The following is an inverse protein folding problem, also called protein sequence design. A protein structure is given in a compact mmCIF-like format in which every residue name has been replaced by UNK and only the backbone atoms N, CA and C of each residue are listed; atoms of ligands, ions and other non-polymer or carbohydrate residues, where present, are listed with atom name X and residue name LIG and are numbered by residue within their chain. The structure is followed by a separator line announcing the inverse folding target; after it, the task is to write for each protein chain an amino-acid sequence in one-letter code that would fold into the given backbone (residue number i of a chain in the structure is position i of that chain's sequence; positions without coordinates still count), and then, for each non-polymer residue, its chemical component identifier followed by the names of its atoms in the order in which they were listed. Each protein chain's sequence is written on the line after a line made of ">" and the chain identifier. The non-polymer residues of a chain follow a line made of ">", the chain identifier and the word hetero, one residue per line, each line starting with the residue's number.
data_IF_257296697618
#
_entry.id   IF_257296697618
#
_cell.length_a   1.000
_cell.length_b   1.000
_cell.length_c   1.000
_cell.angle_alpha   90.00
_cell.angle_beta   90.00
_cell.angle_gamma   90.00
#
_symmetry.space_group_name_H-M   'P 1'
#
loop_
_entity.id
_entity.type
_entity.pdbx_description
1 polymer ?
#
# COMPACT_ATOMS: atom_id res chain seq x y z
N UNK A 1 -34.49 -13.55 -18.15
CA UNK A 1 -33.05 -13.50 -17.83
C UNK A 1 -32.33 -12.59 -17.06
N UNK A 2 -33.14 -12.41 -16.19
CA UNK A 2 -32.87 -11.48 -14.50
C UNK A 2 -30.99 -10.89 -15.17
N UNK A 3 -30.96 -9.85 -14.78
CA UNK A 3 -29.61 -8.86 -14.35
C UNK A 3 -29.45 -9.34 -13.35
N UNK A 4 -28.44 -9.95 -12.79
CA UNK A 4 -27.83 -9.59 -11.52
C UNK A 4 -26.97 -8.47 -11.45
N UNK A 5 -27.38 -7.56 -10.81
CA UNK A 5 -26.28 -6.01 -10.51
C UNK A 5 -25.43 -6.57 -9.74
N UNK A 6 -24.33 -7.16 -10.34
CA UNK A 6 -23.13 -7.36 -9.64
C UNK A 6 -22.97 -5.76 -8.62
N UNK A 7 -22.74 -5.99 -7.52
CA UNK A 7 -23.07 -5.13 -6.63
C UNK A 7 -21.42 -4.96 -6.11
N UNK A 8 -20.98 -3.73 -7.21
CA UNK A 8 -19.20 -3.47 -7.23
C UNK A 8 -19.41 -2.68 -6.02
N UNK A 9 -18.01 -3.05 -5.59
CA UNK A 9 -17.49 -1.76 -3.85
C UNK A 9 -16.34 -1.39 -5.34
N UNK A 10 -15.94 0.40 -4.90
CA UNK A 10 -15.00 0.96 -5.34
C UNK A 10 -13.99 1.04 -3.92
N UNK A 11 -12.82 1.00 -4.17
CA UNK A 11 -11.54 1.08 -3.35
C UNK A 11 -11.33 2.66 -3.16
N UNK A 12 -11.93 3.36 -2.07
CA UNK A 12 -11.51 4.57 -1.31
C UNK A 12 -10.32 4.95 -1.08
N UNK A 13 -9.45 5.87 -1.33
CA UNK A 13 -7.88 5.89 -1.00
C UNK A 13 -7.90 6.53 0.36
N UNK A 14 -9.61 7.15 0.80
CA UNK A 14 -9.53 8.19 2.39
C UNK A 14 -9.96 7.14 3.05
N UNK A 15 -11.20 6.10 3.15
CA UNK A 15 -11.51 5.16 4.09
C UNK A 15 -10.38 3.67 4.32
N UNK A 16 -9.77 3.87 2.79
CA UNK A 16 -9.16 2.10 2.50
C UNK A 16 -9.78 1.48 2.38
N UNK A 17 -11.07 1.59 2.53
CA UNK A 17 -12.04 0.03 2.32
C UNK A 17 -12.55 0.34 0.91
N UNK A 18 -13.16 -1.10 0.57
CA UNK A 18 -14.05 -1.16 -0.72
C UNK A 18 -15.64 -0.82 -0.60
N UNK A 19 -16.22 0.02 -0.68
CA UNK A 19 -17.32 0.79 -0.17
C UNK A 19 -18.22 0.62 -1.76
N UNK A 20 -19.68 -0.04 -1.00
CA UNK A 20 -20.50 0.34 -2.37
C UNK A 20 -21.16 1.58 -2.87
N UNK A 21 -20.81 1.68 -4.34
CA UNK A 21 -21.17 2.72 -5.12
C UNK A 21 -22.33 2.61 -6.39
N UNK A 22 -22.90 3.54 -6.56
CA UNK A 22 -23.84 3.44 -7.70
C UNK A 22 -22.88 3.34 -9.23
N UNK A 23 -22.44 4.60 -9.56
CA UNK A 23 -21.19 4.50 -10.62
C UNK A 23 -19.93 5.15 -9.82
N UNK A 24 -19.31 5.43 -10.89
CA UNK A 24 -17.54 5.55 -10.43
C UNK A 24 -17.03 5.68 -11.86
N UNK A 25 -15.62 6.03 -12.24
CA UNK A 25 -14.60 6.78 -12.85
C UNK A 25 -14.49 5.56 -13.50
N UNK A 26 -13.78 5.28 -14.54
CA UNK A 26 -13.67 3.49 -14.97
C UNK A 26 -11.91 3.91 -15.63
N UNK A 27 -11.78 5.72 -15.51
CA UNK A 27 -10.39 6.16 -16.13
C UNK A 27 -8.97 5.67 -15.14
N UNK A 28 -8.95 5.29 -13.90
CA UNK A 28 -8.48 4.84 -12.94
C UNK A 28 -9.16 4.10 -11.56
N UNK A 29 -9.71 2.95 -11.38
CA UNK A 29 -10.41 2.46 -9.78
C UNK A 29 -9.62 1.20 -9.75
N UNK A 30 -10.06 0.73 -8.71
CA UNK A 30 -10.09 -0.38 -8.31
C UNK A 30 -11.23 -1.15 -7.54
N UNK A 31 -12.07 -2.18 -8.01
CA UNK A 31 -13.02 -2.26 -7.69
C UNK A 31 -13.02 -3.99 -7.03
N UNK A 32 -14.04 -4.28 -6.11
CA UNK A 32 -14.55 -5.45 -5.59
C UNK A 32 -15.57 -6.40 -6.39
N UNK A 33 -15.55 -6.70 -7.35
CA UNK A 33 -16.72 -7.44 -7.70
C UNK A 33 -17.15 -8.97 -7.16
N UNK A 34 -18.28 -9.67 -7.14
CA UNK A 34 -18.67 -10.66 -6.27
C UNK A 34 -19.37 -11.27 -7.66
N UNK A 35 -19.06 -11.93 -8.65
CA UNK A 35 -19.15 -13.06 -9.90
C UNK A 35 -19.41 -14.29 -8.90
N UNK A 36 -19.07 -14.79 -8.17
CA UNK A 36 -18.88 -15.81 -7.22
C UNK A 36 -18.95 -16.07 -5.68
N UNK A 37 -18.98 -16.75 -4.65
CA UNK A 37 -18.54 -16.70 -3.02
C UNK A 37 -17.53 -16.07 -3.27
N UNK A 38 -16.22 -16.33 -4.22
CA UNK A 38 -15.09 -15.39 -4.02
C UNK A 38 -15.19 -14.34 -4.78
N UNK A 39 -14.63 -12.99 -4.04
CA UNK A 39 -14.77 -12.00 -4.51
C UNK A 39 -13.34 -12.20 -5.48
N UNK A 40 -13.87 -11.04 -6.62
CA UNK A 40 -12.71 -10.85 -7.53
C UNK A 40 -12.45 -9.36 -7.45
N UNK A 41 -11.28 -9.37 -7.49
CA UNK A 41 -10.41 -7.77 -7.63
C UNK A 41 -9.99 -7.52 -9.27
N UNK A 42 -10.52 -6.22 -9.63
CA UNK A 42 -10.23 -5.66 -10.73
C UNK A 42 -10.12 -4.30 -10.55
N UNK A 43 -8.55 -3.59 -11.34
CA UNK A 43 -8.04 -2.64 -11.66
C UNK A 43 -8.69 -1.62 -13.01
N UNK A 44 -9.14 -1.02 -13.16
CA UNK A 44 -10.07 -0.18 -14.30
C UNK A 44 -8.56 0.46 -15.03
N UNK A 45 -8.30 0.65 -15.98
CA UNK A 45 -7.52 1.52 -16.59
C UNK A 45 -7.93 2.33 -18.11
N UNK A 46 -8.49 3.19 -18.57
CA UNK A 46 -8.70 3.39 -19.88
C UNK A 46 -9.84 2.65 -20.15
N UNK A 47 -10.92 2.65 -19.56
CA UNK A 47 -12.18 1.75 -19.43
C UNK A 47 -11.96 -0.09 -19.67
N UNK A 48 -10.81 -0.31 -20.02
CA UNK A 48 -10.32 -1.42 -19.78
C UNK A 48 -9.95 -2.35 -18.34
N UNK A 49 -10.64 -3.56 -18.34
CA UNK A 49 -10.82 -4.27 -16.94
C UNK A 49 -9.10 -5.21 -16.69
N UNK A 50 -8.91 -5.37 -15.72
CA UNK A 50 -7.88 -6.11 -15.41
C UNK A 50 -7.35 -6.97 -14.04
N UNK A 51 -7.85 -8.34 -13.89
CA UNK A 51 -7.90 -9.29 -12.41
C UNK A 51 -6.15 -8.58 -11.64
N UNK A 52 -6.52 -8.30 -10.75
CA UNK A 52 -5.70 -8.51 -9.90
C UNK A 52 -5.35 -9.03 -8.60
N UNK A 53 -4.66 -9.30 -7.80
CA UNK A 53 -4.50 -9.78 -6.46
C UNK A 53 -4.88 -8.38 -5.89
N UNK A 54 -5.72 -8.77 -4.48
CA UNK A 54 -6.48 -7.50 -3.91
C UNK A 54 -5.70 -6.74 -3.57
N UNK A 55 -4.41 -7.08 -2.68
CA UNK A 55 -3.16 -5.94 -2.02
C UNK A 55 -2.20 -5.65 -2.78
N UNK A 56 -1.90 -6.06 -4.06
CA UNK A 56 -1.46 -5.45 -5.28
C UNK A 56 -2.27 -4.46 -5.56
N UNK A 57 -3.95 -4.46 -6.32
CA UNK A 57 -5.12 -3.96 -6.57
C UNK A 57 -4.43 -2.27 -6.00
N UNK A 58 -4.90 -2.65 -4.55
CA UNK A 58 -4.50 -1.41 -3.23
C UNK A 58 -3.46 -0.46 -3.89
N UNK A 59 -2.33 -1.35 -3.32
CA UNK A 59 -0.93 -0.72 -3.58
C UNK A 59 -0.80 -0.22 -4.82
N UNK A 60 -0.87 -0.92 -6.24
CA UNK A 60 -1.26 0.70 -7.17
C UNK A 60 -2.05 1.51 -7.15
N UNK A 61 -3.14 0.79 -7.35
CA UNK A 61 -3.78 2.22 -7.05
C UNK A 61 -3.86 3.21 -5.69
N UNK A 62 -3.67 3.34 -4.77
CA UNK A 62 -3.04 4.44 -3.70
C UNK A 62 -1.67 4.94 -4.57
N UNK A 63 -1.00 4.35 -5.37
CA UNK A 63 0.95 4.56 -5.67
C UNK A 63 0.21 5.67 -7.07
N UNK A 64 -1.13 5.34 -7.76
CA UNK A 64 -1.71 6.26 -8.53
C UNK A 64 -1.95 7.43 -8.07
N UNK A 65 -3.14 6.98 -6.99
CA UNK A 65 -3.80 8.30 -6.21
C UNK A 65 -2.80 9.49 -5.54
N UNK A 66 -1.46 8.95 -5.40
CA UNK A 66 -0.11 9.68 -4.53
C UNK A 66 -0.22 10.57 -5.36
N UNK A 67 0.30 11.94 -5.29
CA UNK A 67 1.03 12.91 -5.51
C UNK A 67 2.07 12.76 -6.21
N UNK A 68 2.68 13.34 -7.62
CA UNK A 68 3.58 12.36 -8.19
C UNK A 68 5.19 13.39 -8.14
N UNK A 69 6.35 13.03 -7.31
CA UNK A 69 7.26 13.54 -7.04
C UNK A 69 8.13 13.15 -8.40
N UNK A 70 8.74 14.35 -8.97
CA UNK A 70 9.84 14.21 -10.22
C UNK A 70 11.07 13.70 -9.76
N UNK A 71 11.30 12.15 -10.81
CA UNK A 71 12.34 11.50 -10.26
C UNK A 71 13.72 12.25 -10.89
N UNK A 72 15.04 11.01 -10.59
CA UNK A 72 15.89 11.74 -11.52
C UNK A 72 16.16 11.69 -12.69
N UNK A 73 14.96 10.88 -13.90
CA UNK A 73 15.20 10.56 -14.87
C UNK A 73 14.32 11.22 -15.97
N UNK A 74 14.16 11.27 -16.86
CA UNK A 74 13.26 12.59 -17.73
C UNK A 74 12.16 11.17 -18.06
N UNK A 75 10.89 11.89 -17.29
CA UNK A 75 9.76 11.37 -17.83
C UNK A 75 9.10 9.92 -16.32
N UNK A 76 10.05 10.46 -15.13
CA UNK A 76 9.71 9.14 -14.00
C UNK A 76 9.17 10.37 -13.32
N UNK A 77 7.67 10.03 -12.80
CA UNK A 77 7.18 10.64 -12.09
C UNK A 77 7.04 9.48 -10.92
N UNK A 78 7.46 9.36 -9.61
CA UNK A 78 6.88 8.38 -8.57
C UNK A 78 5.45 8.54 -7.88
N UNK A 79 5.37 8.10 -7.15
CA UNK A 79 4.19 8.57 -6.24
C UNK A 79 4.74 9.24 -4.91
N UNK A 80 4.19 9.72 -4.59
CA UNK A 80 4.27 10.76 -3.08
C UNK A 80 4.82 9.99 -2.46
N UNK A 81 5.70 9.33 -1.49
CA UNK A 81 6.22 8.41 -0.47
C UNK A 81 5.44 8.45 0.72
N UNK A 82 5.07 7.18 0.81
CA UNK A 82 4.99 6.48 2.21
C UNK A 82 5.87 6.69 3.20
N UNK A 83 5.73 7.34 3.88
CA UNK A 83 6.60 7.56 4.74
C UNK A 83 6.85 6.19 5.77
N UNK A 84 7.94 5.85 5.59
CA UNK A 84 8.65 4.81 6.90
C UNK A 84 9.73 5.09 7.44
N UNK A 85 9.51 4.98 8.95
CA UNK A 85 10.64 5.41 10.05
C UNK A 85 11.42 4.25 10.30
N UNK A 86 12.66 4.55 10.43
CA UNK A 86 13.94 3.50 10.65
C UNK A 86 14.37 3.94 12.14
N UNK A 87 15.05 3.18 12.51
CA UNK A 87 16.21 3.11 13.95
C UNK A 87 17.07 2.48 14.07
N UNK A 88 17.97 2.54 13.59
CA UNK A 88 19.41 1.20 13.63
C UNK A 88 19.60 0.70 12.73
N UNK A 89 18.62 -0.77 13.63
CA UNK A 89 17.64 -1.77 12.67
C UNK A 89 16.14 -2.09 12.62
N UNK A 90 15.63 -1.48 13.08
CA UNK A 90 14.07 -1.19 13.31
C UNK A 90 13.57 -0.62 12.45
N UNK A 91 12.51 -1.36 11.93
CA UNK A 91 11.61 -0.37 10.69
C UNK A 91 10.29 -0.36 11.24
N UNK A 92 9.62 0.83 11.24
CA UNK A 92 8.33 1.12 11.26
C UNK A 92 7.50 1.11 10.61
N UNK A 93 6.67 0.49 9.97
CA UNK A 93 5.81 1.08 8.89
C UNK A 93 4.30 0.91 9.07
N UNK A 94 3.39 2.01 8.88
CA UNK A 94 2.23 2.38 8.97
C UNK A 94 1.26 0.77 8.84
N UNK A 95 0.23 0.79 9.54
CA UNK A 95 -0.33 -0.31 9.65
C UNK A 95 -1.64 -0.39 8.79
N UNK A 96 -2.06 0.56 8.66
CA UNK A 96 -3.04 1.01 6.90
C UNK A 96 -2.37 1.02 5.84
N UNK A 97 -0.97 0.85 5.70
CA UNK A 97 -0.30 0.71 4.39
C UNK A 97 -0.62 -0.37 4.30
N UNK A 98 -0.99 -1.02 2.64
CA UNK A 98 -1.64 -1.98 1.84
C UNK A 98 -0.02 -2.46 1.49
N UNK A 99 0.54 -3.04 2.00
CA UNK A 99 2.28 -3.88 1.68
C UNK A 99 1.61 -4.98 0.81
N UNK A 100 1.85 -5.56 -0.79
CA UNK A 100 1.60 -6.55 -1.25
C UNK A 100 2.15 -8.10 -0.31
N UNK A 101 1.85 -8.82 -0.15
CA UNK A 101 1.90 -10.40 1.25
C UNK A 101 3.06 -10.49 0.55
N UNK A 102 3.78 -10.51 -0.61
CA UNK A 102 5.25 -11.05 -0.72
C UNK A 102 5.95 -10.68 0.17
N UNK A 103 5.88 -9.18 0.19
CA UNK A 103 7.12 -7.84 1.05
C UNK A 103 6.43 -8.07 2.17
N UNK A 104 5.50 -8.25 2.72
CA UNK A 104 5.46 -8.05 4.38
C UNK A 104 5.96 -9.40 4.81
N UNK A 105 6.18 -10.82 3.87
CA UNK A 105 6.62 -11.80 4.05
C UNK A 105 8.04 -11.85 4.26
N UNK A 106 8.67 -11.60 3.41
CA UNK A 106 10.20 -10.87 3.01
C UNK A 106 10.29 -10.33 4.44
N UNK A 107 9.90 -8.86 4.53
CA UNK A 107 10.48 -8.46 5.82
C UNK A 107 9.70 -9.52 7.19
N UNK A 108 8.88 -10.01 7.40
CA UNK A 108 9.03 -11.02 8.60
C UNK A 108 9.59 -12.44 8.30
N UNK A 109 10.34 -12.16 7.35
CA UNK A 109 11.81 -13.17 7.42
C UNK A 109 13.07 -12.71 7.59
N UNK A 110 12.97 -11.62 7.36
CA UNK A 110 14.30 -10.77 7.90
C UNK A 110 14.43 -9.94 9.46
N UNK A 111 12.97 -9.68 9.72
CA UNK A 111 13.26 -9.56 11.25
C UNK A 111 13.62 -11.05 11.69
N UNK A 112 12.89 -12.48 11.30
CA UNK A 112 12.89 -13.43 12.50
C UNK A 112 11.83 -13.36 13.43
N UNK A 113 10.71 -11.93 13.44
CA UNK A 113 10.21 -12.47 15.03
C UNK A 113 8.85 -11.56 14.11
N UNK A 114 7.73 -11.95 14.43
CA UNK A 114 6.28 -11.34 14.60
C UNK A 114 6.70 -9.75 14.69
N UNK A 115 6.24 -8.78 13.72
CA UNK A 115 6.10 -7.21 14.30
C UNK A 115 5.12 -7.18 15.78
N UNK A 116 6.03 -6.01 15.69
CA UNK A 116 5.23 -5.34 17.07
C UNK A 116 4.61 -4.28 16.73
N UNK A 117 2.79 -4.23 17.01
CA UNK A 117 2.08 -3.64 16.92
C UNK A 117 1.81 -2.77 17.54
N UNK A 118 1.86 -0.84 17.67
CA UNK A 118 2.55 0.48 18.36
C UNK A 118 1.97 1.42 17.90
N UNK A 119 0.90 2.25 18.42
CA UNK A 119 0.78 3.53 18.12
C UNK A 119 1.51 4.25 18.62
N UNK A 120 2.06 4.90 17.96
CA UNK A 120 3.31 5.80 17.90
C UNK A 120 2.96 7.37 17.38
N UNK A 121 3.38 8.47 18.18
CA UNK A 121 3.14 9.78 17.91
C UNK A 121 4.52 9.85 17.12
N UNK A 122 4.71 10.08 15.74
CA UNK A 122 5.61 10.54 14.91
C UNK A 122 4.89 11.79 14.01
N UNK A 123 5.82 12.87 13.82
CA UNK A 123 5.60 13.62 13.12
C UNK A 123 4.27 14.80 13.81
N UNK A 124 3.84 14.06 14.80
CA UNK A 124 2.73 15.24 15.55
C UNK A 124 1.34 14.31 14.97
N UNK A 125 1.64 13.27 14.74
CA UNK A 125 0.34 12.39 14.77
C UNK A 125 0.56 11.17 15.11
N UNK A 126 -0.84 10.70 16.13
CA UNK A 126 -0.70 9.19 16.24
C UNK A 126 -1.10 8.38 15.19
N UNK A 127 -0.40 7.65 15.02
CA UNK A 127 -0.65 6.73 13.37
C UNK A 127 0.38 5.20 14.53
N UNK A 128 -1.17 3.78 14.00
CA UNK A 128 -0.42 2.63 14.30
C UNK A 128 0.40 2.08 13.29
N UNK A 129 1.44 1.57 13.68
CA UNK A 129 2.49 1.10 13.49
C UNK A 129 3.24 -0.16 13.34
N UNK A 130 3.57 -1.28 12.53
CA UNK A 130 4.52 -2.38 12.48
C UNK A 130 5.60 -2.63 12.14
N UNK A 131 5.79 -2.56 14.14
CA UNK A 131 7.58 -2.27 13.89
C UNK A 131 8.58 -3.67 13.99
N UNK A 132 8.77 -3.85 12.79
CA UNK A 132 10.19 -4.72 12.44
C UNK A 132 11.43 -4.84 13.17
N UNK A 133 12.01 -5.36 13.73
CA UNK A 133 13.51 -5.27 14.25
C UNK A 133 13.89 -5.94 13.56
N UNK A 134 15.51 -6.07 13.69
CA UNK A 134 16.69 -6.63 13.02
C UNK A 134 16.59 -6.68 11.26
N UNK A 135 15.98 -5.65 10.92
CA UNK A 135 15.61 -5.41 9.49
C UNK A 135 17.45 -4.79 8.78
N UNK A 136 18.24 -6.03 8.02
CA UNK A 136 19.34 -5.06 7.65
C UNK A 136 18.71 -3.94 6.59
N UNK A 137 19.79 -2.56 6.89
CA UNK A 137 19.54 -1.32 6.41
C UNK A 137 19.66 -1.42 4.91
N UNK A 138 20.52 -2.09 4.34
CA UNK A 138 20.73 -2.30 3.21
C UNK A 138 19.37 -2.85 2.64
N UNK A 139 18.74 -3.62 2.94
CA UNK A 139 17.16 -4.12 2.67
C UNK A 139 16.19 -3.08 2.60
N UNK A 140 16.70 -2.54 3.61
CA UNK A 140 15.45 -1.01 3.87
C UNK A 140 15.76 0.21 2.19
N UNK A 141 17.39 0.08 2.56
CA UNK A 141 17.54 1.36 1.19
C UNK A 141 17.14 0.51 0.00
N UNK A 142 17.77 -0.50 -0.22
CA UNK A 142 17.62 -0.97 -1.47
C UNK A 142 15.95 -1.19 -2.03
N UNK A 143 15.16 -1.92 -0.96
CA UNK A 143 14.17 -2.45 -1.23
C UNK A 143 12.79 -0.74 -1.24
N UNK A 144 12.68 -0.31 -0.85
CA UNK A 144 11.96 0.81 -0.08
C UNK A 144 11.80 1.99 -0.69
N UNK A 145 13.79 2.40 -0.37
CA UNK A 145 13.77 3.56 -1.12
C UNK A 145 13.74 3.45 -2.79
N UNK A 146 14.47 2.08 -3.24
CA UNK A 146 14.64 2.39 -4.75
C UNK A 146 13.66 0.99 -5.31
N UNK A 147 12.98 0.64 -4.97
CA UNK A 147 12.15 -0.61 -5.71
C UNK A 147 10.63 0.30 -5.18
N UNK A 148 10.33 0.72 -4.39
CA UNK A 148 8.97 1.17 -4.02
C UNK A 148 9.06 2.56 -3.81
N UNK A 149 9.75 3.33 -3.91
CA UNK A 149 10.09 4.64 -4.03
C UNK A 149 9.58 5.45 -2.66
N UNK A 150 9.97 4.94 -1.54
CA UNK A 150 9.51 5.23 -0.60
C UNK A 150 10.06 5.81 0.34
N UNK A 151 9.76 7.28 1.31
CA UNK A 151 10.71 7.60 2.33
C UNK A 151 10.92 7.23 3.37
N UNK A 152 11.98 7.03 3.63
CA UNK A 152 12.51 6.58 5.07
C UNK A 152 13.42 7.61 5.75
N UNK A 153 12.53 8.12 6.77
CA UNK A 153 13.07 8.90 7.65
C UNK A 153 13.46 8.38 8.88
N UNK A 154 14.54 8.47 9.50
CA UNK A 154 15.37 8.21 10.31
C UNK A 154 14.69 9.04 11.83
N UNK A 155 14.40 8.46 12.84
CA UNK A 155 13.74 8.60 13.81
C UNK A 155 14.65 8.18 15.27
N UNK A 156 14.50 9.66 15.87
CA UNK A 156 15.46 9.55 17.41
C UNK A 156 14.75 8.66 18.40
N UNK A 157 13.38 8.65 18.27
CA UNK A 157 12.48 8.16 18.76
C UNK A 157 12.63 6.20 19.21
N UNK A 158 12.64 5.68 20.03
CA UNK A 158 12.92 4.51 20.67
C UNK A 158 11.57 3.49 19.66
N UNK A 159 12.03 2.67 18.79
CA UNK A 159 10.92 1.71 17.83
C UNK A 159 11.33 0.49 18.21
#
# INVERSE_FOLDING_TARGET
>A
MGEIWLREKVFRKESLRFELVNDYEKEYSLTECRPSYIPEFALWINQSYYTIDKNWGKYLFINNCSEKVKGYGQGNYFARPVEIFCNANNLAIPASLPLPKLFSRIILHLSGEAPDFRQMNLKGKNVWYNVYRNIPSLFTENFFRFILNMNIETTTQVI
#
